data_IF_271501481693
#
_entry.id   IF_271501481693
#
_cell.length_a   1.000
_cell.length_b   1.000
_cell.length_c   1.000
_cell.angle_alpha   90.00
_cell.angle_beta   90.00
_cell.angle_gamma   90.00
#
_symmetry.space_group_name_H-M   'P 1'
#
loop_
_entity.id
_entity.type
_entity.pdbx_description
1 polymer ?
#
# COMPACT_ATOMS: atom_id res chain seq x y z
N UNK A 1 4.45 -5.76 15.29
CA UNK A 1 4.40 -5.08 14.34
C UNK A 1 5.51 -4.40 14.45
N UNK A 2 6.44 -4.48 13.40
CA UNK A 2 7.54 -3.35 13.56
C UNK A 2 6.79 -2.32 11.79
N UNK A 3 6.59 -0.73 12.61
CA UNK A 3 5.97 -0.28 11.36
C UNK A 3 7.04 0.57 10.45
N UNK A 4 7.90 0.79 11.41
CA UNK A 4 9.42 1.24 10.01
C UNK A 4 9.57 -0.03 9.14
N UNK A 5 9.79 -1.66 9.03
CA UNK A 5 9.43 -2.41 7.87
C UNK A 5 8.39 -2.07 6.88
N UNK A 6 6.99 -1.69 7.95
CA UNK A 6 5.96 -1.71 7.05
C UNK A 6 6.63 -0.94 6.01
N UNK A 7 6.79 0.36 6.13
CA UNK A 7 6.87 1.56 5.36
C UNK A 7 7.87 0.56 4.24
N UNK A 8 9.42 0.41 4.54
CA UNK A 8 9.93 -0.20 3.94
C UNK A 8 9.75 -1.57 2.86
N UNK A 9 8.54 -2.19 3.36
CA UNK A 9 7.95 -3.21 2.61
C UNK A 9 6.89 -2.72 1.56
N UNK A 10 6.36 -1.53 1.63
CA UNK A 10 5.29 -0.55 1.10
C UNK A 10 6.15 0.08 0.13
N UNK A 11 7.57 0.82 0.42
CA UNK A 11 8.15 1.56 -0.59
C UNK A 11 9.17 0.57 -1.72
N UNK A 12 9.16 -1.18 -1.61
CA UNK A 12 9.19 -1.70 -2.14
C UNK A 12 8.24 -2.23 -3.43
N UNK A 13 6.67 -1.75 -3.14
CA UNK A 13 5.77 -1.95 -4.25
C UNK A 13 6.26 -1.73 -5.24
N UNK A 14 6.36 -0.49 -5.95
CA UNK A 14 6.60 0.08 -7.24
C UNK A 14 8.08 -0.74 -7.98
N UNK A 15 9.12 -1.45 -7.25
CA UNK A 15 10.42 -1.80 -7.72
C UNK A 15 9.54 -3.51 -8.22
N UNK A 16 8.34 -3.78 -7.16
CA UNK A 16 7.88 -5.43 -7.35
C UNK A 16 6.86 -5.06 -8.45
N UNK A 17 5.98 -3.92 -9.12
CA UNK A 17 5.83 -3.60 -10.38
C UNK A 17 5.94 -3.52 -11.62
N UNK A 18 7.43 -2.73 -11.44
CA UNK A 18 8.29 -2.96 -12.45
C UNK A 18 9.02 -4.11 -13.13
N UNK A 19 9.51 -4.68 -11.68
CA UNK A 19 9.82 -6.30 -11.76
C UNK A 19 9.01 -7.60 -13.02
N UNK A 20 7.49 -7.09 -12.32
CA UNK A 20 6.49 -7.96 -13.21
C UNK A 20 6.14 -7.23 -14.59
N UNK A 21 6.27 -6.28 -14.83
CA UNK A 21 5.99 -5.87 -15.92
C UNK A 21 7.20 -6.43 -17.16
N UNK A 22 8.50 -6.42 -16.10
CA UNK A 22 9.96 -7.18 -16.88
C UNK A 22 9.60 -8.56 -17.33
N UNK A 23 8.97 -9.64 -16.65
CA UNK A 23 8.85 -10.59 -16.72
C UNK A 23 7.75 -11.15 -17.00
N UNK A 24 6.37 -10.17 -17.52
CA UNK A 24 5.19 -10.04 -18.06
C UNK A 24 4.45 -11.58 -17.06
N UNK A 25 4.77 -10.75 -15.53
CA UNK A 25 4.18 -11.84 -14.61
C UNK A 25 2.60 -11.27 -14.25
N UNK A 26 1.43 -12.19 -14.15
CA UNK A 26 0.22 -12.15 -14.20
C UNK A 26 0.40 -11.60 -12.55
N UNK A 27 -0.26 -10.87 -11.70
CA UNK A 27 -0.57 -10.25 -10.96
C UNK A 27 -1.83 -10.97 -9.87
N UNK A 28 -2.25 -10.65 -8.72
CA UNK A 28 -3.57 -11.00 -8.30
C UNK A 28 -4.61 -10.27 -8.56
N UNK A 29 -4.99 -9.07 -8.82
CA UNK A 29 -5.50 -7.86 -8.35
C UNK A 29 -6.45 -8.09 -7.24
N UNK A 30 -7.14 -8.43 -7.34
CA UNK A 30 -8.23 -8.71 -6.46
C UNK A 30 -7.12 -9.04 -4.66
N UNK A 31 -6.54 -9.72 -4.73
CA UNK A 31 -5.65 -9.76 -3.22
C UNK A 31 -4.81 -8.44 -3.23
N UNK A 32 -4.22 -7.60 -4.18
CA UNK A 32 -3.57 -6.52 -4.21
C UNK A 32 -4.51 -5.56 -3.85
N UNK A 33 -5.59 -5.27 -4.11
CA UNK A 33 -6.60 -4.37 -3.84
C UNK A 33 -6.79 -4.28 -2.10
N UNK A 34 -6.60 -5.57 -1.70
CA UNK A 34 -7.38 -5.81 -0.24
C UNK A 34 -6.04 -5.25 0.77
N UNK A 35 -6.64 -4.40 1.02
CA UNK A 35 -6.10 -3.48 2.42
C UNK A 35 -6.05 -4.37 4.10
N UNK A 36 -6.78 -5.66 4.06
CA UNK A 36 -6.17 -6.56 5.14
C UNK A 36 -5.98 -7.76 4.97
N UNK A 37 -4.72 -8.02 3.66
CA UNK A 37 -4.45 -9.16 3.10
C UNK A 37 -2.53 -9.13 3.65
N UNK A 38 -2.30 -7.93 3.43
CA UNK A 38 -0.69 -7.48 3.55
C UNK A 38 -0.69 -7.63 5.16
N UNK A 39 0.41 -7.39 6.11
CA UNK A 39 1.05 -7.91 6.80
C UNK A 39 0.62 -6.85 8.10
N UNK A 40 0.61 -5.75 7.65
CA UNK A 40 0.29 -4.52 7.79
C UNK A 40 -1.20 -4.21 8.12
N UNK A 41 -1.58 -4.67 7.26
CA UNK A 41 -3.23 -4.16 7.17
C UNK A 41 -4.13 -5.36 7.85
N UNK A 42 -3.39 -6.78 8.36
CA UNK A 42 -3.75 -8.17 9.06
C UNK A 42 -3.74 -7.24 10.27
N UNK A 43 -2.68 -6.12 10.79
CA UNK A 43 -2.31 -5.76 12.05
C UNK A 43 -3.33 -4.64 11.73
N UNK A 44 -3.51 -3.72 11.46
CA UNK A 44 -4.30 -2.67 11.61
C UNK A 44 -5.49 -2.91 11.72
N UNK A 45 -6.78 -4.15 11.13
CA UNK A 45 -7.64 -4.51 10.96
C UNK A 45 -8.22 -5.23 12.61
N UNK A 46 -7.00 -5.82 12.97
CA UNK A 46 -6.97 -6.97 14.14
C UNK A 46 -5.96 -6.37 15.63
N UNK A 47 -4.95 -6.82 15.83
CA UNK A 47 -4.84 -5.79 16.81
C UNK A 47 -3.95 -5.03 16.75
N UNK A 48 -3.90 -3.96 15.98
CA UNK A 48 -3.56 -2.50 15.65
C UNK A 48 -4.76 -1.99 16.04
N UNK A 49 -6.23 -2.57 15.73
CA UNK A 49 -7.26 -1.98 15.75
C UNK A 49 -7.64 -1.78 17.27
N UNK A 50 -7.68 -3.06 17.46
CA UNK A 50 -7.84 -3.34 19.34
C UNK A 50 -7.35 -2.12 20.65
N UNK A 51 -5.83 -1.94 20.20
CA UNK A 51 -5.15 -1.29 20.83
C UNK A 51 -4.89 0.31 20.49
N UNK A 52 -5.34 0.37 19.76
CA UNK A 52 -5.02 1.50 18.88
C UNK A 52 -6.18 2.45 18.13
N UNK A 53 -7.66 1.90 17.73
CA UNK A 53 -8.51 2.12 17.03
C UNK A 53 -8.89 3.34 17.73
N UNK A 54 -9.06 3.87 18.39
CA UNK A 54 -9.49 5.11 19.62
C UNK A 54 -8.75 6.08 19.15
N UNK A 55 -7.00 6.19 18.63
CA UNK A 55 -6.82 7.50 17.86
C UNK A 55 -7.07 7.98 16.48
N UNK A 56 -7.13 9.09 16.47
CA UNK A 56 -7.40 9.53 14.85
C UNK A 56 -6.43 9.32 13.58
N UNK A 57 -4.75 8.67 14.50
CA UNK A 57 -3.92 8.53 13.25
C UNK A 57 -4.24 6.93 13.02
N UNK A 58 -4.81 6.40 13.80
CA UNK A 58 -5.24 4.58 13.32
C UNK A 58 -6.12 4.50 11.78
N UNK A 59 -6.79 5.65 12.52
CA UNK A 59 -8.49 5.42 11.39
C UNK A 59 -7.83 6.11 9.86
N UNK A 60 -7.26 7.21 10.45
CA UNK A 60 -5.97 7.58 9.22
C UNK A 60 -5.30 6.70 8.15
N UNK A 61 -4.21 6.14 9.53
CA UNK A 61 -3.49 4.93 8.64
C UNK A 61 -4.56 3.79 8.19
N UNK A 62 -5.98 3.20 8.26
CA UNK A 62 -6.49 2.03 8.10
C UNK A 62 -6.65 3.32 6.58
N UNK A 63 -7.37 4.08 6.48
CA UNK A 63 -8.04 4.76 4.99
C UNK A 63 -6.55 4.76 4.13
N UNK A 64 -5.77 5.89 4.24
CA UNK A 64 -4.73 5.81 3.56
C UNK A 64 -3.93 4.18 3.01
N UNK A 65 -4.31 3.34 3.58
CA UNK A 65 -4.08 1.60 3.42
C UNK A 65 -4.03 1.40 2.65
N UNK A 66 -6.03 1.57 2.58
CA UNK A 66 -6.96 1.02 1.73
C UNK A 66 -7.21 1.79 0.63
N UNK A 67 -6.69 3.27 0.12
CA UNK A 67 -6.78 3.69 -0.88
C UNK A 67 -5.30 3.14 -2.06
N UNK A 68 -3.75 3.31 -1.16
CA UNK A 68 -3.05 2.56 -1.50
C UNK A 68 -3.41 0.97 -2.28
N UNK A 69 -3.65 0.70 -1.49
CA UNK A 69 -3.99 -0.91 -2.00
C UNK A 69 -4.98 -1.05 -3.33
N UNK A 70 -5.60 0.05 -3.36
CA UNK A 70 -6.67 0.40 -4.38
C UNK A 70 -5.61 1.05 -5.75
N UNK A 71 -4.73 1.45 -5.15
CA UNK A 71 -4.72 1.92 -6.36
C UNK A 71 -3.57 0.58 -7.46
N UNK A 72 -2.76 0.38 -6.11
CA UNK A 72 -1.47 -0.87 -6.58
C UNK A 72 -2.85 -2.25 -7.32
N UNK A 73 -4.30 -2.44 -6.84
CA UNK A 73 -5.02 -3.21 -7.69
C UNK A 73 -5.08 -2.80 -8.93
N UNK A 74 -5.06 -1.24 -9.33
CA UNK A 74 -5.40 -0.51 -10.76
C UNK A 74 -4.57 -1.17 -11.74
N UNK A 75 -2.73 -0.57 -11.21
CA UNK A 75 -1.65 -1.37 -11.78
C UNK A 75 -1.78 -2.26 -11.52
N UNK A 76 -1.71 -3.56 -11.03
CA UNK A 76 -2.28 -5.02 -11.20
C UNK A 76 -3.03 -5.50 -12.76
N UNK A 77 -4.09 -4.49 -12.47
CA UNK A 77 -5.43 -4.81 -13.68
C UNK A 77 -4.30 -4.78 -14.60
N UNK A 78 -3.73 -3.39 -14.94
CA UNK A 78 -2.97 -2.45 -16.26
C UNK A 78 -2.08 -3.30 -16.88
N UNK A 79 -0.94 -4.04 -15.84
CA UNK A 79 0.29 -5.12 -16.46
C UNK A 79 -0.56 -6.59 -16.44
N UNK A 80 -1.55 -7.01 -15.85
CA UNK A 80 -2.29 -8.14 -16.75
C UNK A 80 -2.76 -8.20 -18.17
N UNK A 81 -3.42 -6.58 -18.11
CA UNK A 81 -3.95 -6.33 -19.76
C UNK A 81 -3.35 -6.14 -20.71
N UNK A 82 -1.77 -6.26 -20.15
CA UNK A 82 -0.40 -6.21 -20.74
C UNK A 82 -0.32 -4.40 -21.52
N UNK A 83 -0.43 -4.04 -20.73
CA UNK A 83 -0.67 -2.12 -20.96
C UNK A 83 0.55 -1.70 -20.23
N UNK A 84 1.55 -2.26 -20.54
CA UNK A 84 2.93 -1.52 -19.50
C UNK A 84 3.18 -0.11 -19.99
N UNK A 85 2.92 0.36 -21.11
CA UNK A 85 3.13 1.73 -20.85
C UNK A 85 2.33 2.66 -19.91
N UNK A 86 1.08 2.13 -19.73
CA UNK A 86 0.00 2.69 -18.92
C UNK A 86 0.15 2.32 -17.56
N UNK A 87 0.73 1.13 -17.32
CA UNK A 87 1.12 0.77 -16.11
C UNK A 87 2.37 1.65 -15.35
N UNK A 88 3.23 1.57 -16.26
CA UNK A 88 4.77 2.46 -16.04
C UNK A 88 4.15 3.86 -15.71
N UNK A 89 3.40 4.60 -16.41
CA UNK A 89 3.35 6.57 -16.27
C UNK A 89 2.06 5.92 -15.41
N UNK A 90 1.46 4.97 -14.58
CA UNK A 90 0.72 5.08 -12.76
C UNK A 90 1.72 5.13 -12.22
N UNK A 91 3.03 4.83 -12.22
CA UNK A 91 3.50 4.80 -10.86
C UNK A 91 4.61 5.78 -11.03
N UNK A 92 4.41 6.95 -11.96
CA UNK A 92 5.09 8.44 -12.15
C UNK A 92 4.52 9.33 -10.75
N UNK A 93 5.78 10.42 -10.64
CA UNK A 93 5.49 11.19 -9.24
C UNK A 93 4.51 12.01 -9.62
N UNK A 94 3.59 12.29 -8.73
CA UNK A 94 2.17 13.24 -9.10
C UNK A 94 1.43 11.94 -9.73
N UNK A 95 1.20 11.14 -9.61
CA UNK A 95 0.42 10.38 -9.75
C UNK A 95 -0.95 9.74 -8.18
N UNK A 96 -2.08 9.06 -8.71
CA UNK A 96 -2.78 8.41 -7.72
C UNK A 96 -2.04 7.59 -7.45
N UNK A 97 -1.20 6.50 -7.00
CA UNK A 97 -0.03 5.59 -6.95
C UNK A 97 0.97 6.24 -6.13
N UNK A 98 2.02 6.76 -6.07
CA UNK A 98 2.58 7.68 -5.87
C UNK A 98 1.96 8.31 -4.80
N UNK A 99 1.44 9.48 -4.94
CA UNK A 99 0.63 9.90 -3.73
C UNK A 99 -0.10 8.98 -2.87
N UNK A 100 -0.53 8.04 -2.84
CA UNK A 100 -1.08 7.26 -2.01
C UNK A 100 -0.08 6.08 -1.36
N UNK A 101 1.36 6.39 -2.04
CA UNK A 101 2.49 5.78 -1.35
C UNK A 101 2.83 6.14 -0.51
N UNK A 102 3.52 7.47 -0.76
CA UNK A 102 2.99 8.86 0.04
C UNK A 102 2.64 9.25 1.31
N UNK A 103 1.34 9.59 0.93
CA UNK A 103 0.77 9.28 2.30
C UNK A 103 0.59 8.29 3.48
N UNK A 104 0.62 6.80 2.89
CA UNK A 104 0.50 5.10 3.80
C UNK A 104 1.57 5.49 4.57
N UNK A 105 3.06 6.21 4.04
CA UNK A 105 4.70 6.21 4.66
C UNK A 105 4.11 6.67 5.98
N UNK A 106 3.48 8.48 5.43
CA UNK A 106 3.44 9.56 5.93
C UNK A 106 2.07 9.29 7.64
N UNK A 107 1.28 8.24 6.95
CA UNK A 107 -0.11 8.03 7.96
C UNK A 107 0.21 6.26 9.26
N UNK A 108 1.50 5.45 8.57
CA UNK A 108 1.74 4.92 9.69
C UNK A 108 3.31 5.43 10.43
N UNK A 109 4.18 6.61 10.08
CA UNK A 109 4.69 7.85 10.66
C UNK A 109 3.88 8.13 11.72
N UNK A 110 3.28 8.70 11.14
CA UNK A 110 1.97 9.25 12.22
C UNK A 110 1.55 8.54 13.53
N UNK A 111 0.64 7.18 13.14
CA UNK A 111 0.23 6.32 13.93
C UNK A 111 1.47 5.79 15.30
N UNK A 112 3.09 5.48 14.51
CA UNK A 112 3.67 4.85 15.34
C UNK A 112 3.95 6.29 16.44
N UNK A 113 4.25 7.55 15.66
CA UNK A 113 4.51 8.21 17.10
C UNK A 113 3.57 8.61 18.17
N UNK A 114 1.90 8.47 17.91
CA UNK A 114 0.89 8.82 18.51
C UNK A 114 1.06 7.06 19.32
N UNK A 115 1.15 6.24 18.60
CA UNK A 115 0.97 5.19 19.24
C UNK A 115 2.01 4.27 20.67
N UNK A 116 3.40 5.74 20.50
CA UNK A 116 4.65 5.43 20.86
C UNK A 116 5.34 3.90 20.81
N UNK A 117 5.27 3.71 19.56
CA UNK A 117 5.93 2.48 18.87
C UNK A 117 7.55 2.68 18.40
#
# INVERSE_FOLDING_TARGET
>A
MDLVEAIQRHAEWKIKFISAMSQHQTLDPVILAKDNYCELGKWLHGEGKTKFGNLSSHAGCVLSHAAFHAEAGKVAQAINAKNYIEAENMLKNGTPYSDAADEIAGAIMKLKNEAKL
#
